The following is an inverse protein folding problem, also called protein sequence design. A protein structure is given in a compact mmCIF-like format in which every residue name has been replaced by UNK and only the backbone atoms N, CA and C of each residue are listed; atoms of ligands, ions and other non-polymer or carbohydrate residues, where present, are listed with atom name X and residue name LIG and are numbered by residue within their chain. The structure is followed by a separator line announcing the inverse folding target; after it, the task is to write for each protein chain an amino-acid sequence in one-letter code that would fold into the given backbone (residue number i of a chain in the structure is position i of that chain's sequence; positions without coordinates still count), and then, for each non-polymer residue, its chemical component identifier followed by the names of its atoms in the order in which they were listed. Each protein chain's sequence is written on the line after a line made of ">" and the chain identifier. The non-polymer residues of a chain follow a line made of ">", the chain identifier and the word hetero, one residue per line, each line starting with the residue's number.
data_IF_680715727083
#
_entry.id   IF_680715727083
#
_cell.length_a   1.000
_cell.length_b   1.000
_cell.length_c   1.000
_cell.angle_alpha   90.00
_cell.angle_beta   90.00
_cell.angle_gamma   90.00
#
_symmetry.space_group_name_H-M   'P 1'
#
loop_
_entity.id
_entity.type
_entity.pdbx_description
1 polymer ?
#
# COMPACT_ATOMS: atom_id res chain seq x y z
N UNK A 1 -10.35 -14.76 9.38
CA UNK A 1 -8.59 -13.96 8.90
C UNK A 1 -8.77 -13.45 7.44
N UNK A 2 -8.54 -11.92 8.14
CA UNK A 2 -8.95 -10.82 6.80
C UNK A 2 -7.30 -10.92 5.93
N UNK A 3 -7.38 -11.32 4.44
CA UNK A 3 -6.68 -11.64 3.45
C UNK A 3 -6.17 -9.97 3.05
N UNK A 4 -5.10 -9.80 2.86
CA UNK A 4 -4.64 -8.43 1.86
C UNK A 4 -4.26 -9.00 0.88
N UNK A 5 -5.28 -8.06 0.08
CA UNK A 5 -4.70 -8.66 -1.79
C UNK A 5 -4.55 -7.22 -2.18
N UNK A 6 -3.74 -7.42 -3.50
CA UNK A 6 -3.36 -6.46 -4.14
C UNK A 6 -4.58 -5.53 -4.70
N UNK A 7 -4.47 -4.14 -4.98
CA UNK A 7 -5.35 -3.83 -5.00
C UNK A 7 -5.63 -3.69 -6.93
N UNK A 8 -4.52 -3.87 -7.55
CA UNK A 8 -3.82 -4.04 -8.75
C UNK A 8 -4.22 -5.00 -9.65
N UNK A 9 -3.59 -6.07 -9.06
CA UNK A 9 -3.72 -7.81 -9.64
C UNK A 9 -4.07 -8.55 -9.04
N UNK A 10 -4.98 -8.35 -7.39
CA UNK A 10 -5.75 -9.57 -6.99
C UNK A 10 -4.65 -10.65 -6.47
N UNK A 11 -2.75 -10.09 -6.71
CA UNK A 11 -2.40 -11.48 -5.65
C UNK A 11 -2.43 -11.25 -4.24
N UNK A 12 -2.87 -12.24 -3.73
CA UNK A 12 -2.76 -12.02 -2.15
C UNK A 12 -1.83 -11.88 -1.53
N UNK A 13 -1.51 -11.08 -0.85
CA UNK A 13 -0.15 -10.54 -0.25
C UNK A 13 -0.10 -10.79 1.26
N UNK A 14 0.88 -11.90 1.43
CA UNK A 14 1.49 -12.87 2.97
C UNK A 14 1.35 -12.10 3.71
N UNK A 15 2.27 -10.31 3.83
CA UNK A 15 2.39 -9.64 4.46
C UNK A 15 2.41 -8.35 3.73
N UNK A 16 1.96 -7.67 5.31
CA UNK A 16 2.26 -5.56 4.89
C UNK A 16 3.47 -5.56 4.63
N UNK A 17 3.97 -4.91 3.97
CA UNK A 17 5.48 -4.13 3.47
C UNK A 17 5.17 -3.34 4.32
N UNK A 18 7.03 -3.40 5.34
CA UNK A 18 7.41 -3.19 6.55
C UNK A 18 8.02 -1.45 6.24
N UNK A 19 7.45 -0.45 5.19
CA UNK A 19 7.74 0.60 4.88
C UNK A 19 6.36 1.25 5.86
N UNK A 20 4.79 0.95 5.09
CA UNK A 20 4.02 1.14 5.41
C UNK A 20 3.52 1.08 6.88
N UNK A 21 4.09 0.13 7.60
CA UNK A 21 4.04 0.32 9.23
C UNK A 21 4.95 1.37 10.07
N UNK A 22 5.91 2.00 9.21
CA UNK A 22 6.75 3.00 9.82
C UNK A 22 6.75 3.97 9.27
N UNK A 23 6.11 4.81 8.53
CA UNK A 23 5.48 5.99 7.86
C UNK A 23 4.66 5.76 7.19
N UNK A 24 3.55 6.46 7.97
CA UNK A 24 2.14 6.68 7.76
C UNK A 24 1.51 8.61 7.80
N UNK A 25 1.12 8.72 6.55
CA UNK A 25 0.74 10.30 6.99
C UNK A 25 -1.10 10.08 6.48
N UNK A 26 -1.52 11.42 7.23
CA UNK A 26 -3.08 11.71 7.01
C UNK A 26 -2.92 12.75 5.67
N UNK A 27 -3.97 11.76 4.77
CA UNK A 27 -3.97 13.13 3.63
C UNK A 27 -5.29 13.73 3.87
N UNK A 28 -4.98 15.33 4.15
CA UNK A 28 -6.08 15.89 4.02
C UNK A 28 -7.18 15.89 3.32
N UNK A 29 -6.70 15.98 1.94
CA UNK A 29 -7.60 15.68 0.49
C UNK A 29 -8.54 14.58 0.49
N UNK A 30 -8.30 13.73 0.68
CA UNK A 30 -8.94 13.01 0.72
C UNK A 30 -9.55 12.30 1.90
N UNK A 31 -9.50 12.75 2.89
CA UNK A 31 -9.50 12.57 4.29
C UNK A 31 -9.10 11.09 4.99
N UNK A 32 -8.11 10.26 4.53
CA UNK A 32 -7.49 8.97 4.89
C UNK A 32 -6.20 9.06 5.05
N UNK A 33 -5.95 7.86 5.82
CA UNK A 33 -4.50 7.26 6.18
C UNK A 33 -3.71 7.09 4.38
N UNK A 34 -2.35 7.27 4.64
CA UNK A 34 -1.64 7.03 3.03
C UNK A 34 -0.59 6.20 4.00
N UNK A 35 0.01 4.89 3.59
CA UNK A 35 1.43 4.75 4.01
C UNK A 35 2.49 4.49 2.76
N UNK A 36 3.33 4.82 3.14
CA UNK A 36 4.34 4.59 2.23
C UNK A 36 4.66 3.30 2.27
N UNK A 37 4.81 2.54 0.91
CA UNK A 37 5.16 1.54 0.60
C UNK A 37 6.71 1.40 -0.09
N UNK A 38 7.28 2.31 -0.18
CA UNK A 38 8.62 2.34 -0.84
C UNK A 38 8.80 3.38 -1.92
N UNK A 39 10.08 3.15 -2.46
CA UNK A 39 10.05 4.68 -3.51
C UNK A 39 9.83 3.76 -4.59
N UNK A 40 9.50 2.95 -5.05
CA UNK A 40 8.53 2.55 -6.32
C UNK A 40 6.91 2.75 -6.50
N UNK A 41 6.25 2.48 -4.97
CA UNK A 41 4.82 3.02 -5.01
C UNK A 41 4.78 4.06 -4.28
N UNK A 42 5.47 4.75 -3.63
CA UNK A 42 5.15 6.28 -2.94
C UNK A 42 4.40 5.97 -2.00
N UNK A 43 3.36 6.68 -1.49
CA UNK A 43 2.46 7.16 -0.91
C UNK A 43 0.88 6.23 -1.00
N UNK A 44 0.27 4.96 -0.09
CA UNK A 44 -0.82 5.06 -1.12
C UNK A 44 -1.78 5.04 -0.09
N UNK A 45 -2.98 4.64 -0.32
CA UNK A 45 -3.98 4.51 0.69
C UNK A 45 -4.50 3.36 1.25
N UNK A 46 -4.31 2.66 2.59
CA UNK A 46 -4.41 1.81 3.15
C UNK A 46 -5.62 0.99 2.79
N UNK A 47 -6.82 1.31 2.14
CA UNK A 47 -7.78 0.32 1.09
C UNK A 47 -6.98 -0.34 -0.54
N UNK A 48 -6.06 0.61 -0.66
CA UNK A 48 -5.34 -0.01 -2.15
C UNK A 48 -4.03 -0.56 -1.92
N UNK A 49 -3.54 -1.13 -1.40
CA UNK A 49 -2.40 -2.18 -1.26
C UNK A 49 -1.91 -2.72 -2.54
N UNK A 50 -0.72 -2.35 -2.69
CA UNK A 50 -0.40 -3.20 -3.86
C UNK A 50 1.36 -4.08 -3.81
N UNK A 51 1.35 -5.06 -4.67
CA UNK A 51 2.30 -5.84 -4.53
C UNK A 51 2.90 -5.35 -5.15
N UNK A 52 4.84 -6.04 -4.34
CA UNK A 52 5.89 -4.94 -5.48
C UNK A 52 5.95 -5.00 -6.69
N UNK A 53 5.52 -5.62 -7.39
CA UNK A 53 5.70 -6.05 -9.01
C UNK A 53 4.64 -4.76 -9.61
N UNK A 54 3.46 -4.77 -9.10
CA UNK A 54 2.41 -3.80 -9.32
C UNK A 54 3.33 -2.14 -8.77
N UNK A 55 3.54 -1.95 -8.05
CA UNK A 55 4.76 -1.08 -7.71
C UNK A 55 6.37 -0.69 -8.81
N UNK A 56 6.43 -1.56 -9.50
CA UNK A 56 7.59 -1.64 -10.08
C UNK A 56 6.71 -1.07 -11.45
N UNK A 57 5.69 -1.05 -12.12
CA UNK A 57 5.32 -1.30 -13.27
C UNK A 57 4.58 0.62 -13.46
N UNK A 58 5.62 1.44 -12.90
CA UNK A 58 5.58 2.73 -13.08
C UNK A 58 6.33 3.40 -14.06
#
# INVERSE_FOLDING_TARGET
>A
MAKLVCSKCGKELDTVPQHCGRDMIYNEETHSYECYMGSECGYIDLDEFKCEDCCKDV
#
